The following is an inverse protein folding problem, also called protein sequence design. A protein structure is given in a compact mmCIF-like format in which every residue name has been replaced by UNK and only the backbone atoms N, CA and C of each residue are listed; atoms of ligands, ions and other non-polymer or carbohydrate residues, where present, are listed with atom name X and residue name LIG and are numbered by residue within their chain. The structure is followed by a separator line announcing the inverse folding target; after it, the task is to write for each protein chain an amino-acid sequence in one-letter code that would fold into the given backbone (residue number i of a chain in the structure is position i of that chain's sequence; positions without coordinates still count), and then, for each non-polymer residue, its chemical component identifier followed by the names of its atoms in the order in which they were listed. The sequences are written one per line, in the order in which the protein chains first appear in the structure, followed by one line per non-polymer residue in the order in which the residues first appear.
data_IF_640510463162
#
_entry.id   IF_640510463162
#
_cell.length_a   1.000
_cell.length_b   1.000
_cell.length_c   1.000
_cell.angle_alpha   90.00
_cell.angle_beta   90.00
_cell.angle_gamma   90.00
#
_symmetry.space_group_name_H-M   'P 1'
#
loop_
_entity.id
_entity.type
_entity.pdbx_description
1 polymer ?
#
# COMPACT_ATOMS: atom_id res chain seq x y z
N UNK A 1 57.65 -52.50 40.77
CA UNK A 1 57.66 -51.12 41.48
C UNK A 1 57.99 -49.75 40.54
N UNK A 2 57.34 -49.86 39.39
CA UNK A 2 56.86 -48.49 38.60
C UNK A 2 56.72 -47.44 39.36
N UNK A 3 58.23 -46.41 39.74
CA UNK A 3 58.39 -44.93 40.00
C UNK A 3 57.09 -43.68 39.68
N UNK A 4 56.41 -43.84 40.95
CA UNK A 4 55.45 -42.90 40.94
C UNK A 4 56.04 -41.19 41.36
N UNK A 5 57.62 -40.93 40.98
CA UNK A 5 58.03 -39.60 41.51
C UNK A 5 58.31 -39.26 40.09
N UNK A 6 58.17 -39.79 39.22
CA UNK A 6 58.26 -39.36 37.38
C UNK A 6 57.13 -38.33 37.56
N UNK A 7 55.85 -38.60 37.90
CA UNK A 7 54.63 -37.27 37.59
C UNK A 7 54.21 -36.19 37.97
N UNK A 8 55.33 -35.98 39.46
CA UNK A 8 54.86 -34.89 39.89
C UNK A 8 56.08 -34.16 39.65
N UNK A 9 56.96 -33.82 38.58
CA UNK A 9 57.76 -32.88 38.14
C UNK A 9 57.06 -32.25 37.14
N UNK A 10 55.74 -32.36 36.65
CA UNK A 10 55.01 -31.14 35.78
C UNK A 10 54.01 -31.00 36.45
N UNK A 11 54.24 -29.79 37.47
CA UNK A 11 53.07 -28.97 38.26
C UNK A 11 52.44 -28.52 36.97
N UNK A 12 51.72 -28.85 36.20
CA UNK A 12 50.94 -28.01 35.55
C UNK A 12 49.59 -27.73 36.57
N UNK A 13 50.22 -26.79 37.10
CA UNK A 13 48.61 -26.11 38.15
C UNK A 13 47.47 -25.60 37.28
N UNK A 14 46.34 -26.29 36.75
CA UNK A 14 45.27 -25.66 35.81
C UNK A 14 45.02 -24.52 36.18
N UNK A 15 45.04 -23.87 37.55
CA UNK A 15 44.69 -22.59 37.78
C UNK A 15 45.49 -21.49 37.36
N UNK A 16 46.87 -21.57 37.01
CA UNK A 16 47.59 -20.73 36.66
C UNK A 16 47.33 -20.53 35.14
N UNK A 17 46.79 -21.62 33.97
CA UNK A 17 46.58 -21.50 32.91
C UNK A 17 46.14 -20.51 32.01
N UNK A 18 44.54 -20.28 33.08
CA UNK A 18 43.18 -19.66 32.86
C UNK A 18 44.17 -18.12 32.81
N UNK A 19 44.80 -17.24 33.41
CA UNK A 19 44.69 -15.87 33.07
C UNK A 19 45.92 -15.76 32.55
N UNK A 20 46.68 -16.35 31.70
CA UNK A 20 48.07 -16.18 30.89
C UNK A 20 47.40 -15.26 29.81
N UNK A 21 48.39 -13.56 29.31
CA UNK A 21 48.16 -13.09 28.88
C UNK A 21 47.18 -13.10 27.53
N UNK A 22 47.86 -14.21 26.55
CA UNK A 22 47.19 -15.12 25.41
C UNK A 22 45.88 -15.39 26.17
N UNK A 23 45.83 -16.22 27.04
CA UNK A 23 44.50 -16.34 27.02
C UNK A 23 43.46 -16.12 27.50
N UNK A 24 43.64 -14.52 28.36
CA UNK A 24 42.72 -13.68 27.90
C UNK A 24 42.87 -12.93 26.92
N UNK A 25 43.45 -12.48 25.95
CA UNK A 25 43.14 -11.86 24.77
C UNK A 25 42.24 -12.94 24.14
N UNK A 26 42.90 -14.10 24.05
CA UNK A 26 41.84 -15.20 22.93
C UNK A 26 40.60 -14.83 23.38
N UNK A 27 40.41 -15.04 24.66
CA UNK A 27 38.74 -14.94 25.58
C UNK A 27 38.13 -14.00 24.98
N UNK A 28 38.70 -12.71 25.10
CA UNK A 28 38.19 -11.36 24.90
C UNK A 28 38.09 -11.29 23.22
N UNK A 29 38.75 -11.77 22.18
CA UNK A 29 38.48 -11.59 21.66
C UNK A 29 38.09 -12.59 20.60
N UNK A 30 37.45 -14.03 21.00
CA UNK A 30 36.06 -14.87 20.56
C UNK A 30 35.11 -14.03 21.34
N UNK A 31 34.86 -13.69 22.58
CA UNK A 31 33.83 -13.32 23.16
C UNK A 31 33.15 -12.01 22.22
N UNK A 32 34.25 -11.19 21.77
CA UNK A 32 33.79 -9.96 21.01
C UNK A 32 32.95 -10.40 19.71
N UNK A 33 33.70 -10.96 19.20
CA UNK A 33 33.09 -11.78 17.88
C UNK A 33 31.92 -12.75 18.12
N UNK A 34 31.79 -13.61 18.98
CA UNK A 34 30.88 -14.12 19.55
C UNK A 34 29.11 -13.20 19.61
N UNK A 35 29.76 -11.96 20.40
CA UNK A 35 29.10 -11.28 20.74
C UNK A 35 28.36 -10.13 19.38
N UNK A 36 29.23 -9.96 18.78
CA UNK A 36 29.31 -9.22 17.74
C UNK A 36 27.85 -10.07 16.51
N UNK A 37 28.44 -11.46 16.59
CA UNK A 37 27.90 -12.25 15.45
C UNK A 37 26.02 -12.80 16.00
N UNK A 38 26.43 -12.52 17.44
CA UNK A 38 24.47 -13.05 17.88
C UNK A 38 24.38 -11.70 17.81
N UNK A 39 24.32 -10.66 18.42
CA UNK A 39 23.92 -8.90 17.92
C UNK A 39 23.54 -9.01 16.59
N UNK A 40 23.91 -9.28 15.69
CA UNK A 40 24.21 -8.96 14.10
C UNK A 40 22.95 -10.27 13.98
N UNK A 41 22.79 -11.19 13.96
CA UNK A 41 22.00 -12.48 13.73
C UNK A 41 20.64 -11.91 14.30
N UNK A 42 20.23 -11.06 15.76
CA UNK A 42 19.31 -10.80 16.05
C UNK A 42 18.77 -9.62 15.57
N UNK A 43 19.32 -8.32 15.45
CA UNK A 43 19.10 -7.47 14.29
C UNK A 43 18.61 -7.69 13.22
N UNK A 44 19.25 -8.61 12.47
CA UNK A 44 18.70 -9.11 11.51
C UNK A 44 17.60 -9.83 11.32
N UNK A 45 17.26 -10.64 12.25
CA UNK A 45 15.98 -11.85 12.41
C UNK A 45 14.83 -10.30 12.63
N UNK A 46 15.26 -9.39 13.38
CA UNK A 46 14.25 -8.48 14.18
C UNK A 46 13.89 -7.86 12.63
N UNK A 47 14.82 -7.05 11.53
CA UNK A 47 14.72 -6.85 10.21
C UNK A 47 13.72 -7.39 9.65
N UNK A 48 14.19 -8.95 10.06
CA UNK A 48 13.11 -9.68 8.34
C UNK A 48 11.93 -9.93 9.10
N UNK A 49 11.64 -9.74 10.33
CA UNK A 49 10.30 -9.51 10.81
C UNK A 49 9.44 -8.34 10.45
N UNK A 50 8.62 -8.33 9.44
CA UNK A 50 7.75 -6.98 9.26
C UNK A 50 6.89 -6.54 10.46
N UNK A 51 6.97 -5.48 11.32
CA UNK A 51 5.85 -5.18 11.89
C UNK A 51 5.03 -4.45 11.30
N UNK A 52 3.96 -5.16 10.27
CA UNK A 52 2.64 -4.57 9.97
C UNK A 52 1.83 -5.11 10.89
N UNK A 53 1.77 -3.73 12.04
CA UNK A 53 1.22 -3.47 13.16
C UNK A 53 -0.61 -3.11 12.71
N UNK A 54 -0.60 -2.59 11.40
CA UNK A 54 -2.04 -1.78 11.60
C UNK A 54 -1.69 -1.08 9.72
N UNK A 55 -2.52 -2.15 9.40
CA UNK A 55 -3.12 -1.69 8.10
C UNK A 55 -4.24 -0.72 7.91
N UNK A 56 -3.70 0.38 7.11
CA UNK A 56 -4.86 1.95 6.86
C UNK A 56 -5.85 1.16 6.89
N UNK A 57 -7.04 1.27 7.13
CA UNK A 57 -8.32 1.34 6.87
C UNK A 57 -8.59 1.57 5.76
N UNK A 58 -8.65 0.22 4.58
CA UNK A 58 -8.92 0.60 3.48
C UNK A 58 -10.56 1.02 3.15
N UNK A 59 -11.47 1.13 3.82
CA UNK A 59 -12.89 1.66 3.66
C UNK A 59 -13.19 3.08 4.50
N UNK A 60 -13.57 3.71 3.75
CA UNK A 60 -14.35 4.92 3.96
C UNK A 60 -15.56 5.64 3.47
N UNK A 61 -16.47 6.17 4.25
CA UNK A 61 -17.51 6.69 4.67
C UNK A 61 -17.72 8.32 4.23
N UNK A 62 -17.89 8.55 2.86
CA UNK A 62 -18.05 9.64 2.03
C UNK A 62 -19.72 10.08 2.02
N UNK A 63 -20.21 10.33 2.94
CA UNK A 63 -21.26 10.69 3.58
C UNK A 63 -22.45 10.31 2.47
N UNK A 64 -23.77 11.09 2.52
CA UNK A 64 -24.77 10.58 2.32
C UNK A 64 -25.06 11.35 0.85
N UNK A 65 -25.75 9.93 0.03
CA UNK A 65 -25.71 10.61 -1.53
C UNK A 65 -26.74 11.64 -1.72
N UNK A 66 -27.71 12.44 -1.06
CA UNK A 66 -28.01 13.49 -1.22
C UNK A 66 -27.42 14.73 -1.19
N UNK A 67 -26.10 14.89 -0.69
CA UNK A 67 -25.18 15.55 -0.30
C UNK A 67 -24.60 16.15 -1.83
N UNK A 68 -24.76 15.28 -2.83
CA UNK A 68 -23.97 14.98 -4.20
C UNK A 68 -24.79 15.87 -5.17
N UNK A 69 -24.11 16.63 -5.98
CA UNK A 69 -25.15 17.14 -7.31
C UNK A 69 -25.27 16.11 -8.66
N UNK A 70 -26.28 16.15 -8.69
CA UNK A 70 -26.90 15.18 -10.54
C UNK A 70 -25.91 15.58 -11.23
N UNK A 71 -25.02 14.60 -11.96
CA UNK A 71 -24.50 14.93 -13.66
C UNK A 71 -23.04 16.00 -13.04
N UNK A 72 -22.27 15.60 -11.35
CA UNK A 72 -21.40 16.20 -10.74
C UNK A 72 -20.15 15.42 -11.13
N UNK A 73 -18.91 15.77 -10.84
CA UNK A 73 -17.81 15.39 -10.42
C UNK A 73 -17.25 15.90 -8.64
N UNK A 74 -17.25 15.23 -8.12
CA UNK A 74 -16.76 16.24 -6.93
C UNK A 74 -15.58 15.60 -6.67
N UNK A 75 -14.78 16.84 -6.69
CA UNK A 75 -13.35 16.85 -5.81
C UNK A 75 -12.70 17.24 -4.47
N UNK A 76 -14.09 16.89 -3.57
CA UNK A 76 -13.71 16.88 -2.12
C UNK A 76 -12.82 15.79 -1.77
N UNK A 77 -12.85 14.91 -2.54
CA UNK A 77 -11.96 13.43 -1.72
C UNK A 77 -10.50 13.58 -2.40
N UNK A 78 -9.95 14.33 -3.30
CA UNK A 78 -8.70 14.17 -4.24
C UNK A 78 -7.72 14.30 -3.21
N UNK A 79 -8.02 15.31 -1.90
CA UNK A 79 -6.62 15.26 -1.28
C UNK A 79 -6.23 14.58 -0.31
N UNK A 80 -7.36 14.20 0.18
CA UNK A 80 -7.38 12.99 1.08
C UNK A 80 -7.48 11.67 0.77
N UNK A 81 -7.78 11.29 0.04
CA UNK A 81 -8.30 10.13 -0.80
C UNK A 81 -7.76 9.47 -2.56
N UNK A 82 -7.48 10.71 -3.08
CA UNK A 82 -7.02 10.54 -4.28
C UNK A 82 -8.09 10.05 -5.38
N UNK A 83 -9.47 10.45 -5.12
CA UNK A 83 -10.79 9.70 -5.68
C UNK A 83 -11.80 11.20 -6.00
N UNK A 84 -12.40 10.90 -7.12
CA UNK A 84 -13.47 11.35 -7.67
C UNK A 84 -14.59 10.77 -7.00
N UNK A 85 -15.55 11.38 -6.46
CA UNK A 85 -16.98 10.71 -6.35
C UNK A 85 -17.77 11.35 -7.55
N UNK A 86 -18.40 10.22 -8.10
CA UNK A 86 -18.99 10.96 -9.53
C UNK A 86 -20.71 10.66 -9.82
N UNK A 87 -21.32 11.60 -9.68
CA UNK A 87 -22.92 11.42 -9.34
C UNK A 87 -23.33 11.16 -10.68
N UNK A 88 -24.11 10.32 -11.23
CA UNK A 88 -24.90 10.51 -12.63
C UNK A 88 -26.19 10.30 -12.09
N UNK A 89 -27.07 10.62 -12.77
CA UNK A 89 -28.77 10.16 -12.41
C UNK A 89 -29.07 8.86 -12.15
N UNK A 90 -28.51 7.57 -12.68
CA UNK A 90 -28.36 6.49 -12.26
C UNK A 90 -28.33 5.81 -10.70
N UNK A 91 -26.73 6.35 -10.73
CA UNK A 91 -25.92 6.36 -9.20
C UNK A 91 -24.69 7.17 -8.96
N UNK A 92 -23.85 6.28 -8.38
CA UNK A 92 -22.26 6.11 -8.23
C UNK A 92 -21.61 5.70 -8.86
N UNK A 93 -20.13 6.81 -9.06
CA UNK A 93 -18.80 5.70 -9.55
C UNK A 93 -17.88 6.62 -8.59
N UNK A 94 -16.92 5.67 -7.65
CA UNK A 94 -15.58 6.06 -7.02
C UNK A 94 -14.37 6.08 -7.73
N UNK A 95 -14.11 6.74 -8.97
CA UNK A 95 -13.09 7.03 -9.39
C UNK A 95 -11.36 7.10 -9.11
N UNK A 96 -11.12 6.79 -9.28
CA UNK A 96 -9.52 6.86 -8.87
C UNK A 96 -8.54 8.23 -9.58
N UNK A 97 -8.04 9.38 -8.97
CA UNK A 97 -7.27 10.36 -9.22
C UNK A 97 -6.30 10.20 -9.67
N UNK A 98 -5.91 8.61 -9.65
CA UNK A 98 -4.40 8.47 -10.13
C UNK A 98 -4.23 8.51 -11.90
N UNK A 99 -3.29 8.82 -12.60
CA UNK A 99 -3.28 9.04 -14.01
C UNK A 99 -2.23 7.28 -13.99
N UNK A 100 -2.61 6.48 -14.82
CA UNK A 100 -2.68 5.40 -15.14
C UNK A 100 -0.84 5.37 -16.11
N UNK A 101 -0.52 6.81 -16.35
CA UNK A 101 0.97 6.64 -16.78
C UNK A 101 1.69 6.67 -15.76
N UNK A 102 1.97 7.66 -14.86
CA UNK A 102 2.75 7.70 -13.65
C UNK A 102 2.45 7.86 -12.71
N UNK A 103 1.10 8.00 -12.87
CA UNK A 103 0.57 8.73 -11.03
C UNK A 103 0.24 9.69 -11.05
N UNK A 104 0.53 10.21 -11.84
CA UNK A 104 -0.15 12.03 -11.54
C UNK A 104 -1.35 12.28 -11.27
N UNK A 105 -1.99 12.99 -10.73
CA UNK A 105 -3.12 13.67 -10.25
C UNK A 105 -3.83 14.38 -11.67
N UNK A 106 -4.27 13.93 -12.42
CA UNK A 106 -5.71 14.50 -13.36
C UNK A 106 -6.17 15.90 -13.13
N UNK A 107 -6.65 16.59 -13.83
CA UNK A 107 -7.73 17.61 -13.35
C UNK A 107 -9.30 17.45 -13.96
N UNK A 108 -10.18 17.55 -13.42
CA UNK A 108 -11.79 17.56 -13.83
C UNK A 108 -11.09 19.22 -14.43
N UNK A 109 -12.02 19.04 -16.03
CA UNK A 109 -12.32 20.29 -16.77
C UNK A 109 -13.95 20.46 -17.49
N UNK A 110 -14.56 20.69 -16.54
CA UNK A 110 -15.94 20.61 -16.98
C UNK A 110 -16.81 21.10 -18.09
N UNK A 111 -15.83 22.29 -18.71
CA UNK A 111 -15.98 22.93 -19.59
C UNK A 111 -16.14 22.11 -20.95
N UNK A 112 -14.86 21.07 -20.84
CA UNK A 112 -14.25 19.31 -21.92
C UNK A 112 -15.15 18.59 -21.87
N UNK A 113 -15.57 18.15 -20.56
CA UNK A 113 -15.84 16.87 -19.64
C UNK A 113 -15.28 16.07 -19.58
N UNK A 114 -14.06 15.93 -19.65
CA UNK A 114 -12.47 15.11 -19.26
C UNK A 114 -11.74 14.74 -18.36
N UNK A 115 -10.95 14.54 -17.79
CA UNK A 115 -10.01 14.40 -17.14
C UNK A 115 -9.05 14.43 -17.75
N UNK A 116 -7.81 15.17 -17.37
CA UNK A 116 -6.73 15.99 -18.32
C UNK A 116 -5.44 15.66 -17.23
N UNK A 117 -4.53 14.97 -17.66
CA UNK A 117 -3.49 14.93 -16.85
C UNK A 117 -2.55 16.05 -17.61
N UNK A 118 -1.84 16.99 -16.00
CA UNK A 118 -1.34 18.29 -16.41
C UNK A 118 0.59 17.63 -16.74
N UNK A 119 0.78 16.48 -16.03
CA UNK A 119 2.29 16.04 -16.45
C UNK A 119 2.55 15.83 -17.87
N UNK A 120 1.73 14.55 -18.56
CA UNK A 120 2.20 14.28 -19.98
C UNK A 120 1.20 14.41 -20.91
N UNK A 121 0.03 15.27 -20.63
CA UNK A 121 -1.22 15.43 -21.39
C UNK A 121 -2.60 14.41 -21.39
N UNK A 122 -2.47 13.19 -20.79
CA UNK A 122 -2.98 12.04 -20.63
C UNK A 122 -4.76 12.59 -20.78
N UNK A 123 -5.73 12.32 -21.36
CA UNK A 123 -6.81 12.26 -21.51
C UNK A 123 -7.89 11.47 -21.26
N UNK A 124 -8.71 11.17 -20.13
CA UNK A 124 -9.68 10.49 -20.29
C UNK A 124 -11.12 11.15 -19.97
N UNK A 125 -12.16 10.60 -20.51
CA UNK A 125 -13.71 10.65 -20.56
C UNK A 125 -13.98 10.76 -19.12
N UNK A 126 -15.00 12.33 -19.37
CA UNK A 126 -15.84 12.45 -18.50
C UNK A 126 -17.01 11.86 -18.06
N UNK A 127 -17.95 12.38 -17.70
CA UNK A 127 -19.53 12.08 -17.12
C UNK A 127 -20.25 11.75 -18.68
N UNK A 128 -20.49 10.43 -18.25
CA UNK A 128 -20.96 9.47 -19.54
C UNK A 128 -22.26 8.86 -18.72
N UNK A 129 -23.20 9.06 -20.17
CA UNK A 129 -25.25 8.79 -19.64
C UNK A 129 -25.28 7.39 -19.98
N UNK A 130 -24.36 6.68 -20.30
CA UNK A 130 -24.29 5.10 -21.00
C UNK A 130 -24.51 4.34 -19.13
N UNK A 131 -25.21 3.34 -19.28
CA UNK A 131 -25.82 2.05 -17.76
C UNK A 131 -24.15 1.88 -17.43
N UNK A 132 -24.53 1.79 -16.30
CA UNK A 132 -23.25 1.64 -15.26
C UNK A 132 -21.78 2.96 -15.34
N UNK A 133 -22.03 3.54 -16.60
CA UNK A 133 -21.09 4.59 -16.45
C UNK A 133 -19.80 3.91 -17.28
N UNK A 134 -19.94 3.16 -18.18
CA UNK A 134 -19.11 2.29 -18.80
C UNK A 134 -18.15 3.11 -19.42
N UNK A 135 -18.09 4.48 -19.88
CA UNK A 135 -17.09 5.22 -20.59
C UNK A 135 -15.95 6.09 -19.88
N UNK A 136 -16.66 6.60 -19.22
CA UNK A 136 -16.29 7.71 -17.73
C UNK A 136 -14.58 6.56 -17.06
N UNK A 137 -14.41 7.90 -17.01
CA UNK A 137 -12.28 7.39 -16.96
C UNK A 137 -11.82 6.20 -17.83
N UNK A 138 -12.43 6.06 -19.20
CA UNK A 138 -11.75 5.85 -20.64
C UNK A 138 -10.40 6.78 -20.87
N UNK A 139 -9.28 6.14 -20.64
CA UNK A 139 -8.43 7.19 -21.69
C UNK A 139 -8.41 7.18 -23.15
N UNK A 140 -8.52 8.08 -23.90
CA UNK A 140 -8.69 8.42 -25.02
C UNK A 140 -7.24 9.72 -25.72
N UNK A 141 -6.70 9.97 -24.81
CA UNK A 141 -5.75 11.03 -25.15
C UNK A 141 -4.43 10.55 -24.20
N UNK A 142 -3.53 10.56 -25.25
CA UNK A 142 -1.53 10.80 -24.67
C UNK A 142 -1.62 9.29 -23.85
N UNK A 143 -0.18 9.17 -23.10
CA UNK A 143 0.20 7.96 -22.68
C UNK A 143 0.14 7.30 -22.07
N UNK A 144 -1.33 7.47 -21.46
CA UNK A 144 -1.73 6.45 -20.52
C UNK A 144 -2.33 5.39 -21.05
N UNK A 145 -1.98 4.10 -20.60
CA UNK A 145 -1.66 3.03 -21.64
C UNK A 145 -2.90 1.91 -21.09
N UNK A 146 -3.94 2.75 -20.27
CA UNK A 146 -5.20 2.33 -19.52
C UNK A 146 -6.13 3.04 -19.11
N UNK A 147 -7.80 2.56 -18.80
CA UNK A 147 -8.41 3.33 -18.15
C UNK A 147 -7.96 3.94 -16.59
N UNK A 148 -8.61 4.41 -16.15
CA UNK A 148 -8.35 5.38 -14.75
C UNK A 148 -9.27 4.12 -13.89
N UNK A 149 -8.99 3.38 -12.67
CA UNK A 149 -9.03 2.14 -11.89
C UNK A 149 -10.76 3.09 -11.13
N UNK A 150 -11.56 1.69 -10.75
CA UNK A 150 -12.64 2.35 -9.55
C UNK A 150 -12.53 1.38 -8.71
N UNK A 151 -12.99 2.18 -7.53
CA UNK A 151 -12.91 1.88 -6.28
C UNK A 151 -14.21 0.99 -6.24
N UNK A 152 -14.41 0.01 -5.31
CA UNK A 152 -15.63 -0.73 -4.99
C UNK A 152 -16.35 0.29 -3.95
N UNK A 153 -17.85 0.23 -4.42
CA UNK A 153 -18.77 1.19 -3.85
C UNK A 153 -19.90 0.29 -3.55
N UNK A 154 -20.30 1.03 -2.35
CA UNK A 154 -21.30 0.55 -1.88
C UNK A 154 -22.65 1.37 -0.68
N UNK A 155 -23.60 1.34 -0.52
CA UNK A 155 -24.23 1.87 0.43
C UNK A 155 -24.27 1.15 2.02
N UNK A 156 -23.81 1.91 3.21
CA UNK A 156 -23.65 1.60 4.27
C UNK A 156 -25.01 0.88 4.81
N UNK A 157 -25.24 0.50 5.55
CA UNK A 157 -26.59 0.29 6.67
C UNK A 157 -26.74 1.73 7.49
N UNK A 158 -26.11 2.82 7.57
CA UNK A 158 -25.96 4.08 7.46
C UNK A 158 -26.68 5.32 6.60
N UNK A 159 -26.82 4.37 5.25
CA UNK A 159 -27.25 5.47 4.39
C UNK A 159 -26.66 6.51 3.72
N UNK A 160 -25.11 6.37 4.46
CA UNK A 160 -23.88 6.70 3.63
C UNK A 160 -23.09 5.73 2.86
N UNK A 161 -22.66 6.37 1.84
CA UNK A 161 -21.66 6.31 0.89
C UNK A 161 -20.47 5.67 1.11
N UNK A 162 -20.10 4.10 1.25
CA UNK A 162 -18.93 3.63 1.38
C UNK A 162 -17.72 3.30 0.54
N UNK A 163 -16.62 3.21 0.20
CA UNK A 163 -15.82 2.93 -0.52
C UNK A 163 -14.48 3.18 0.44
N UNK A 164 -14.20 1.20 -0.27
CA UNK A 164 -13.05 0.50 -0.55
C UNK A 164 -11.76 0.30 -1.14
N UNK A 165 -10.80 0.88 -0.79
CA UNK A 165 -9.89 1.21 -1.66
C UNK A 165 -8.90 -0.26 -1.99
N UNK A 166 -9.32 -1.25 -1.16
CA UNK A 166 -8.84 -2.32 -0.81
C UNK A 166 -9.01 -3.09 -2.52
N UNK A 167 -10.23 -2.75 -2.94
CA UNK A 167 -10.99 -3.52 -4.19
C UNK A 167 -10.93 -2.77 -5.30
N UNK A 168 -10.21 -3.40 -6.30
CA UNK A 168 -9.96 -1.93 -7.43
C UNK A 168 -10.94 -2.87 -8.43
N UNK A 169 -11.17 -1.96 -9.67
CA UNK A 169 -11.59 -2.43 -10.64
C UNK A 169 -11.12 -2.26 -12.21
N UNK A 170 -10.53 -2.64 -12.88
CA UNK A 170 -9.77 -2.49 -14.04
C UNK A 170 -10.93 -2.16 -15.37
N UNK A 171 -10.88 -1.32 -15.67
CA UNK A 171 -11.65 -1.27 -17.10
C UNK A 171 -11.31 -2.26 -18.70
N UNK A 172 -9.97 -2.08 -18.38
CA UNK A 172 -9.11 -2.91 -19.52
C UNK A 172 -9.41 -4.47 -19.20
N UNK A 173 -10.25 -5.26 -18.41
CA UNK A 173 -10.62 -6.35 -18.06
C UNK A 173 -12.15 -6.37 -17.97
N UNK A 174 -12.63 -5.77 -18.34
CA UNK A 174 -14.43 -5.50 -18.11
C UNK A 174 -15.07 -5.57 -16.79
N UNK A 175 -14.35 -5.43 -16.01
CA UNK A 175 -14.62 -5.51 -14.11
C UNK A 175 -15.28 -4.54 -13.71
N UNK A 176 -16.00 -3.01 -14.73
CA UNK A 176 -16.78 -1.91 -14.47
C UNK A 176 -18.42 -2.80 -14.47
N UNK A 177 -18.55 -3.74 -15.16
CA UNK A 177 -19.63 -4.62 -15.27
C UNK A 177 -20.30 -5.11 -13.64
N UNK A 178 -19.08 -5.38 -12.75
CA UNK A 178 -18.72 -6.41 -12.00
C UNK A 178 -19.96 -5.45 -10.89
N UNK A 179 -20.65 -6.02 -9.76
CA UNK A 179 -21.24 -5.39 -8.58
C UNK A 179 -20.02 -5.26 -7.87
N UNK A 180 -20.12 -3.73 -7.31
CA UNK A 180 -19.33 -2.74 -6.45
C UNK A 180 -18.81 -2.00 -7.41
N UNK A 181 -18.19 -1.78 -8.32
CA UNK A 181 -17.73 -1.12 -9.54
C UNK A 181 -18.72 0.21 -9.88
N UNK A 182 -19.94 0.41 -9.01
CA UNK A 182 -21.33 1.22 -9.53
C UNK A 182 -22.07 0.70 -8.70
N UNK A 183 -22.32 2.39 -8.38
CA UNK A 183 -24.01 2.18 -7.00
C UNK A 183 -24.79 2.67 -7.60
N UNK A 184 -25.67 1.90 -8.16
CA UNK A 184 -27.18 2.57 -8.97
C UNK A 184 -27.65 3.27 -7.35
N UNK A 185 -28.40 4.34 -7.94
CA UNK A 185 -28.91 4.70 -6.64
C UNK A 185 -29.73 6.08 -7.23
N UNK A 186 -31.52 5.71 -7.46
CA UNK A 186 -31.42 6.70 -7.61
C UNK A 186 -32.72 7.28 -7.24
N UNK A 187 -32.48 8.47 -6.48
CA UNK A 187 -33.08 9.19 -5.57
C UNK A 187 -33.88 10.19 -6.08
#
# INVERSE_FOLDING_TARGET
MANLDILKQEGCDPKEHIWSRRNFLGLVGWSTVLGSLGIGTLAFGRFMYPRVLFEPRTTVKLGKPEEYIVNSVSEKWIKLYRLWLIRNPDGFVAQSAKCTHLGCTPRWLESENKFKCPCHGSGFRGLNYSPNNLFTGRNFEGPAPRPLERFYIALAEDGQILVDFGRVFRGERDEWIKAGAYLKYSG
#
